data_IF_748398701778
#
_entry.id   IF_748398701778
#
_cell.length_a   1.000
_cell.length_b   1.000
_cell.length_c   1.000
_cell.angle_alpha   90.00
_cell.angle_beta   90.00
_cell.angle_gamma   90.00
#
_symmetry.space_group_name_H-M   'P 1'
#
loop_
_entity.id
_entity.type
_entity.pdbx_description
1 polymer ?
#
# COMPACT_ATOMS: atom_id res chain seq x y z
N UNK A 1 -17.92 38.03 -5.16
CA UNK A 1 -16.56 38.04 -5.89
C UNK A 1 -15.82 36.84 -5.71
N UNK A 2 -15.86 35.47 -5.68
CA UNK A 2 -15.18 34.29 -5.25
C UNK A 2 -14.09 34.55 -6.46
N UNK A 3 -12.94 34.77 -6.05
CA UNK A 3 -11.79 34.50 -7.16
C UNK A 3 -11.43 32.46 -6.98
N UNK A 4 -11.84 32.29 -8.09
CA UNK A 4 -11.03 31.05 -8.80
C UNK A 4 -9.52 30.68 -8.30
N UNK A 5 -9.24 29.89 -7.48
CA UNK A 5 -7.87 29.74 -7.71
C UNK A 5 -6.69 29.53 -8.98
N UNK A 6 -5.65 29.54 -9.56
CA UNK A 6 -5.50 29.51 -10.69
C UNK A 6 -4.75 27.80 -11.08
N UNK A 7 -5.62 27.52 -12.05
CA UNK A 7 -5.76 26.29 -12.57
C UNK A 7 -4.03 26.02 -12.75
N UNK A 8 -3.70 25.39 -11.95
CA UNK A 8 -1.87 24.84 -12.61
C UNK A 8 -1.71 24.58 -13.57
N UNK A 9 -1.24 25.04 -14.68
CA UNK A 9 -0.73 24.82 -15.88
C UNK A 9 -0.24 23.70 -15.95
N UNK A 10 -0.23 22.41 -16.67
CA UNK A 10 -0.22 21.57 -16.37
C UNK A 10 1.23 21.49 -17.45
N UNK A 11 2.47 20.84 -17.37
CA UNK A 11 3.68 21.09 -17.79
C UNK A 11 3.01 20.27 -19.27
N UNK A 12 4.05 20.86 -20.43
CA UNK A 12 3.56 20.32 -21.63
C UNK A 12 4.46 18.59 -21.44
N UNK A 13 3.06 17.68 -22.32
CA UNK A 13 3.56 16.77 -22.13
C UNK A 13 4.91 15.83 -23.08
N UNK A 14 4.95 17.11 -24.21
CA UNK A 14 5.88 16.97 -25.09
C UNK A 14 7.59 16.58 -24.37
N UNK A 15 8.21 17.53 -23.40
CA UNK A 15 9.02 17.05 -22.74
C UNK A 15 9.16 15.64 -21.71
N UNK A 16 8.42 15.22 -21.28
CA UNK A 16 8.08 14.04 -20.78
C UNK A 16 8.10 12.90 -22.15
N UNK A 17 7.93 12.82 -22.67
CA UNK A 17 7.85 11.99 -24.19
C UNK A 17 9.01 11.84 -24.58
N UNK A 18 9.66 13.44 -24.66
CA UNK A 18 11.53 13.53 -25.00
C UNK A 18 12.09 12.78 -24.29
N UNK A 19 11.76 13.19 -22.77
CA UNK A 19 13.01 12.38 -21.54
C UNK A 19 12.69 11.04 -21.90
N UNK A 20 11.57 10.10 -21.96
CA UNK A 20 11.44 8.80 -21.83
C UNK A 20 12.00 8.76 -23.22
N UNK A 21 11.81 9.28 -24.72
CA UNK A 21 12.47 8.43 -25.43
C UNK A 21 14.19 8.62 -25.65
N UNK A 22 14.47 9.63 -24.78
CA UNK A 22 16.19 10.11 -25.17
C UNK A 22 16.72 8.80 -24.09
N UNK A 23 15.46 8.64 -23.30
CA UNK A 23 16.17 7.27 -22.07
C UNK A 23 16.24 6.20 -23.11
N UNK A 24 14.97 5.84 -23.58
CA UNK A 24 15.26 4.70 -24.52
C UNK A 24 16.22 4.87 -25.56
N UNK A 25 16.70 5.89 -25.97
CA UNK A 25 17.49 5.98 -27.12
C UNK A 25 18.95 5.61 -26.69
N UNK A 26 19.04 5.85 -24.96
CA UNK A 26 20.00 5.40 -24.38
C UNK A 26 20.50 4.05 -24.09
N UNK A 27 19.44 3.88 -23.71
CA UNK A 27 19.06 2.34 -23.18
C UNK A 27 19.65 1.60 -24.09
N UNK A 28 18.95 1.33 -25.66
CA UNK A 28 19.43 0.90 -26.44
C UNK A 28 20.48 0.79 -27.08
N UNK A 29 21.52 1.72 -27.19
CA UNK A 29 22.79 2.27 -27.54
C UNK A 29 23.51 1.56 -26.76
N UNK A 30 22.89 1.56 -25.42
CA UNK A 30 23.95 1.03 -24.56
C UNK A 30 23.65 -0.63 -24.55
N UNK A 31 22.57 -1.37 -24.74
CA UNK A 31 22.58 -2.80 -24.97
C UNK A 31 23.17 -2.86 -26.48
N UNK A 32 23.44 -2.10 -27.56
CA UNK A 32 23.58 -2.35 -28.68
C UNK A 32 25.30 -2.32 -28.84
N UNK A 33 25.88 -1.53 -27.51
CA UNK A 33 27.44 -1.37 -27.24
C UNK A 33 27.66 -3.05 -26.51
N UNK A 34 28.05 -3.79 -27.25
CA UNK A 34 28.24 -5.30 -26.60
C UNK A 34 28.98 -5.68 -25.47
N UNK A 35 29.91 -4.52 -24.64
CA UNK A 35 30.18 -4.26 -23.24
C UNK A 35 29.49 -4.42 -22.09
N UNK A 36 28.32 -4.37 -22.31
CA UNK A 36 27.87 -3.58 -20.90
C UNK A 36 27.07 -4.67 -20.21
N UNK A 37 26.79 -5.75 -19.36
CA UNK A 37 25.60 -6.61 -19.05
C UNK A 37 24.19 -5.83 -18.74
N UNK A 38 23.62 -6.53 -19.29
CA UNK A 38 22.13 -6.90 -19.49
C UNK A 38 21.30 -6.01 -18.22
N UNK A 39 22.32 -6.46 -16.82
CA UNK A 39 21.27 -6.01 -15.51
C UNK A 39 21.71 -4.72 -15.09
N UNK A 40 22.68 -3.80 -16.02
CA UNK A 40 22.77 -2.05 -15.62
C UNK A 40 22.11 -1.45 -16.33
N UNK A 41 21.64 -1.76 -18.12
CA UNK A 41 20.59 -0.93 -18.54
C UNK A 41 19.21 -1.22 -17.94
N UNK A 42 19.00 -2.64 -17.79
CA UNK A 42 17.85 -2.89 -16.55
C UNK A 42 17.64 -1.40 -15.48
N UNK A 43 18.61 -1.81 -14.81
CA UNK A 43 18.73 -1.43 -13.31
C UNK A 43 18.81 0.52 -13.94
N UNK A 44 19.22 0.91 -15.08
CA UNK A 44 19.11 2.24 -15.40
C UNK A 44 17.65 2.39 -15.56
N UNK A 45 17.21 1.58 -16.90
CA UNK A 45 16.01 2.21 -16.88
C UNK A 45 14.73 1.62 -15.74
N UNK A 46 14.84 1.14 -14.54
CA UNK A 46 14.44 0.76 -13.18
C UNK A 46 14.81 2.40 -12.29
N UNK A 47 15.81 2.95 -12.65
CA UNK A 47 16.16 3.93 -11.77
C UNK A 47 15.72 5.22 -12.44
N UNK A 48 15.71 5.47 -13.56
CA UNK A 48 15.05 6.76 -14.47
C UNK A 48 13.20 7.11 -14.23
N UNK A 49 13.03 6.06 -14.24
CA UNK A 49 11.33 5.36 -14.03
C UNK A 49 11.32 5.90 -12.72
N UNK A 50 11.51 4.91 -11.91
CA UNK A 50 11.54 5.74 -10.31
C UNK A 50 11.74 7.00 -9.87
N UNK A 51 12.73 7.48 -10.53
CA UNK A 51 12.92 8.99 -10.33
C UNK A 51 12.30 10.12 -10.89
N UNK A 52 11.41 9.55 -11.87
CA UNK A 52 10.42 10.05 -12.89
C UNK A 52 9.27 10.20 -11.68
N UNK A 53 8.70 9.10 -11.16
CA UNK A 53 7.58 8.56 -10.53
C UNK A 53 7.45 9.48 -9.47
N UNK A 54 8.82 9.62 -8.64
CA UNK A 54 8.84 10.57 -7.60
C UNK A 54 8.81 12.42 -7.56
N UNK A 55 9.12 12.49 -9.24
CA UNK A 55 8.67 13.63 -9.29
C UNK A 55 7.31 14.20 -9.91
N UNK A 56 6.03 13.34 -9.40
CA UNK A 56 4.66 13.26 -9.41
C UNK A 56 3.90 14.29 -10.28
N UNK A 57 4.67 14.38 -11.79
CA UNK A 57 4.65 15.46 -12.67
C UNK A 57 3.65 14.56 -13.83
N UNK A 58 3.59 13.24 -14.04
CA UNK A 58 2.92 12.32 -14.52
C UNK A 58 1.82 11.58 -14.16
N UNK A 59 0.85 11.04 -14.89
CA UNK A 59 0.03 9.91 -14.48
C UNK A 59 1.11 8.95 -13.99
N UNK A 60 0.86 8.54 -13.01
CA UNK A 60 1.89 7.24 -12.45
C UNK A 60 2.01 5.86 -13.25
N UNK A 61 0.26 5.51 -14.03
CA UNK A 61 -0.14 4.56 -14.46
C UNK A 61 0.69 4.36 -16.34
N UNK A 62 0.61 5.62 -16.46
CA UNK A 62 1.17 5.65 -17.54
C UNK A 62 2.64 5.02 -17.88
N UNK A 63 3.44 5.90 -16.89
CA UNK A 63 5.01 5.78 -16.79
C UNK A 63 5.50 4.66 -16.58
N UNK A 64 4.70 4.11 -15.60
CA UNK A 64 5.32 2.72 -15.45
C UNK A 64 4.86 1.46 -16.61
N UNK A 65 3.77 1.93 -17.31
CA UNK A 65 3.46 0.84 -18.27
C UNK A 65 4.70 0.90 -19.51
N UNK A 66 4.89 2.65 -19.73
CA UNK A 66 5.83 3.18 -20.79
C UNK A 66 7.08 2.21 -20.35
N UNK A 67 7.79 2.50 -19.43
CA UNK A 67 8.70 1.92 -18.70
C UNK A 67 8.85 0.29 -18.77
N UNK A 68 7.72 -0.25 -18.73
CA UNK A 68 7.44 -2.02 -18.37
C UNK A 68 7.53 -2.17 -20.20
N UNK A 69 6.75 -1.81 -20.72
CA UNK A 69 7.04 -1.67 -22.00
C UNK A 69 7.96 -1.45 -23.03
N UNK A 70 9.01 -0.44 -22.76
CA UNK A 70 10.42 -0.65 -23.06
C UNK A 70 11.48 -1.46 -22.91
N UNK A 71 10.90 -2.16 -21.26
CA UNK A 71 12.04 -3.16 -20.46
C UNK A 71 11.65 -4.41 -21.43
N UNK A 72 10.28 -4.39 -21.46
CA UNK A 72 9.82 -5.58 -22.32
C UNK A 72 10.89 -5.82 -24.08
N UNK A 73 10.26 -4.68 -25.15
CA UNK A 73 10.71 -4.66 -26.06
C UNK A 73 12.51 -4.42 -26.11
N UNK A 74 13.51 -4.42 -25.23
CA UNK A 74 14.84 -4.02 -25.13
C UNK A 74 14.82 -5.83 -24.31
N UNK A 75 14.34 -6.45 -23.80
CA UNK A 75 14.47 -7.75 -23.64
C UNK A 75 14.56 -8.59 -24.43
N UNK A 76 13.21 -8.65 -25.48
CA UNK A 76 13.13 -9.14 -26.67
C UNK A 76 14.42 -8.83 -27.43
N UNK A 77 14.94 -7.82 -27.95
CA UNK A 77 16.00 -7.45 -28.87
C UNK A 77 17.36 -7.78 -28.50
N UNK A 78 17.40 -8.26 -27.45
CA UNK A 78 19.24 -8.78 -26.90
C UNK A 78 18.56 -10.37 -26.93
N UNK A 79 19.43 -10.78 -27.64
CA UNK A 79 19.68 -12.03 -28.65
C UNK A 79 19.77 -13.01 -27.02
N UNK A 80 20.24 -12.56 -26.17
CA UNK A 80 20.55 -13.87 -25.13
C UNK A 80 19.71 -14.10 -24.11
N UNK A 81 19.17 -12.61 -23.99
CA UNK A 81 17.93 -12.61 -23.06
C UNK A 81 16.67 -13.22 -23.74
N UNK A 82 16.00 -13.44 -25.19
CA UNK A 82 15.30 -13.43 -25.94
C UNK A 82 15.46 -14.98 -25.71
N UNK A 83 16.61 -16.11 -25.82
CA UNK A 83 16.85 -17.43 -26.13
C UNK A 83 16.76 -17.78 -24.29
N UNK A 84 16.87 -17.40 -23.33
CA UNK A 84 16.70 -17.86 -21.90
C UNK A 84 15.21 -17.72 -21.87
N UNK A 85 14.54 -16.19 -22.19
CA UNK A 85 13.09 -16.39 -22.36
C UNK A 85 12.36 -17.62 -22.77
N UNK A 86 12.62 -18.36 -24.29
CA UNK A 86 12.01 -19.06 -24.58
C UNK A 86 12.56 -20.36 -24.63
N UNK A 87 13.78 -20.65 -23.72
CA UNK A 87 13.94 -22.03 -22.99
C UNK A 87 13.05 -21.77 -22.09
N UNK A 88 12.62 -21.29 -21.10
CA UNK A 88 11.63 -20.79 -19.88
C UNK A 88 10.41 -21.40 -20.49
N UNK A 89 10.02 -21.03 -21.69
CA UNK A 89 8.62 -21.55 -21.88
C UNK A 89 8.76 -22.87 -22.51
N UNK A 90 9.97 -23.54 -22.98
CA UNK A 90 10.14 -24.63 -23.66
C UNK A 90 9.74 -25.60 -22.79
N UNK A 91 10.15 -25.90 -22.00
CA UNK A 91 10.13 -26.45 -20.62
C UNK A 91 8.80 -27.27 -20.37
N UNK A 92 7.73 -26.61 -20.59
CA UNK A 92 6.08 -26.90 -20.72
C UNK A 92 5.42 -28.08 -21.81
N UNK A 93 6.03 -29.47 -21.84
CA UNK A 93 5.57 -30.64 -22.94
C UNK A 93 4.32 -30.88 -23.01
N UNK A 94 3.62 -30.75 -24.17
CA UNK A 94 2.46 -30.60 -25.09
C UNK A 94 1.74 -30.32 -24.66
N UNK A 95 2.17 -29.30 -26.04
CA UNK A 95 0.79 -28.31 -26.21
C UNK A 95 1.02 -27.64 -27.55
N UNK A 96 0.11 -27.87 -28.48
CA UNK A 96 0.46 -27.38 -29.90
C UNK A 96 0.10 -25.83 -30.32
N UNK A 97 -0.02 -24.89 -29.29
CA UNK A 97 -0.32 -23.97 -29.36
C UNK A 97 0.77 -23.07 -28.63
N UNK A 98 1.76 -22.77 -29.65
CA UNK A 98 3.21 -21.33 -28.61
C UNK A 98 2.10 -20.84 -28.21
N UNK A 99 2.25 -20.26 -26.67
CA UNK A 99 1.90 -19.39 -25.54
C UNK A 99 2.83 -18.57 -25.90
N UNK A 100 2.99 -16.83 -26.52
CA UNK A 100 3.38 -16.13 -26.29
C UNK A 100 4.12 -15.60 -25.22
N UNK A 101 5.71 -15.50 -25.48
CA UNK A 101 6.55 -15.28 -24.27
C UNK A 101 6.05 -14.54 -23.03
N UNK A 102 5.45 -13.07 -24.17
CA UNK A 102 4.86 -11.80 -22.83
C UNK A 102 4.31 -12.70 -22.14
N UNK A 103 3.50 -13.54 -22.60
CA UNK A 103 1.90 -13.68 -21.74
C UNK A 103 3.11 -14.66 -20.23
N UNK A 104 4.24 -15.69 -20.69
CA UNK A 104 4.35 -16.33 -19.73
C UNK A 104 5.52 -15.70 -18.99
N UNK A 105 6.13 -14.63 -19.20
CA UNK A 105 6.71 -13.34 -18.49
C UNK A 105 5.43 -13.02 -17.36
N UNK A 106 4.14 -12.57 -17.54
CA UNK A 106 3.27 -12.04 -16.54
C UNK A 106 2.91 -12.70 -15.35
N UNK A 107 3.39 -12.67 -14.55
CA UNK A 107 2.73 -13.47 -13.26
C UNK A 107 1.73 -13.69 -12.72
N UNK A 108 0.52 -14.23 -13.68
CA UNK A 108 -0.60 -14.54 -13.60
C UNK A 108 -1.48 -14.65 -12.18
N UNK A 109 -0.46 -15.36 -11.11
CA UNK A 109 -0.90 -15.55 -9.55
C UNK A 109 -0.81 -14.61 -8.92
N UNK A 110 0.36 -13.23 -8.78
CA UNK A 110 0.49 -12.59 -8.56
C UNK A 110 -0.61 -11.74 -8.69
N UNK A 111 -1.24 -11.14 -9.98
CA UNK A 111 -2.14 -10.28 -10.45
C UNK A 111 -3.74 -11.16 -9.88
N UNK A 112 -3.81 -11.80 -9.85
CA UNK A 112 -4.91 -12.85 -9.76
C UNK A 112 -5.15 -12.43 -8.18
N UNK A 113 -3.99 -12.56 -7.08
CA UNK A 113 -4.05 -12.21 -5.71
C UNK A 113 -4.31 -10.60 -5.81
N UNK A 114 -3.73 -9.78 -6.26
CA UNK A 114 -3.97 -8.68 -6.40
C UNK A 114 -5.35 -7.84 -7.12
N UNK A 115 -6.00 -8.31 -7.73
CA UNK A 115 -7.39 -8.21 -8.02
C UNK A 115 -8.04 -8.80 -7.55
N UNK A 116 -8.17 -9.72 -7.04
CA UNK A 116 -9.29 -10.56 -6.08
C UNK A 116 -8.75 -10.08 -4.58
N UNK A 117 -8.01 -9.92 -3.95
CA UNK A 117 -7.90 -9.18 -2.77
C UNK A 117 -8.40 -7.75 -2.48
N UNK A 118 -8.36 -7.18 -4.07
CA UNK A 118 -8.85 -5.42 -3.83
C UNK A 118 -10.08 -5.13 -3.87
N UNK A 119 -11.15 -6.68 -5.08
CA UNK A 119 -12.16 -6.58 -4.97
C UNK A 119 -12.64 -6.99 -3.25
N UNK A 120 -11.92 -7.58 -3.05
CA UNK A 120 -12.95 -8.21 -1.55
C UNK A 120 -12.43 -7.04 -0.27
N UNK A 121 -11.44 -6.79 -0.76
CA UNK A 121 -11.67 -5.58 0.86
C UNK A 121 -12.17 -4.58 0.69
N UNK A 122 -12.38 -4.00 -0.97
CA UNK A 122 -13.52 -3.06 -1.32
C UNK A 122 -15.38 -3.50 -0.77
N UNK A 123 -15.38 -4.75 -1.28
CA UNK A 123 -16.83 -5.49 -0.44
C UNK A 123 -16.58 -5.11 0.72
N UNK A 124 -16.32 -5.66 1.51
CA UNK A 124 -16.25 -5.77 2.70
C UNK A 124 -15.71 -4.15 3.78
N UNK A 125 -15.31 -3.33 3.03
CA UNK A 125 -15.28 -1.99 3.05
C UNK A 125 -15.98 -0.97 3.11
N UNK A 126 -17.22 -1.90 2.36
CA UNK A 126 -18.69 -1.24 1.94
C UNK A 126 -19.48 -1.64 3.39
N UNK A 127 -19.29 -2.55 3.64
CA UNK A 127 -20.00 -3.31 5.14
C UNK A 127 -20.00 -1.85 6.50
N UNK A 128 -19.28 -1.57 5.93
CA UNK A 128 -18.96 -0.36 7.12
C UNK A 128 -18.11 -0.88 8.68
N UNK A 129 -17.66 -2.70 8.12
CA UNK A 129 -17.04 -3.57 9.51
C UNK A 129 -15.87 -2.73 9.74
N UNK A 130 -14.82 -1.91 8.88
CA UNK A 130 -13.65 -1.35 9.31
C UNK A 130 -14.15 0.09 10.02
N UNK A 131 -15.16 0.70 9.75
CA UNK A 131 -15.60 2.12 10.32
C UNK A 131 -15.95 1.80 11.79
N UNK A 132 -17.03 0.61 11.39
CA UNK A 132 -17.61 -0.05 13.36
C UNK A 132 -16.53 -0.48 14.02
N UNK A 133 -15.14 -1.08 13.65
CA UNK A 133 -13.94 -1.77 14.43
C UNK A 133 -13.43 -0.31 14.78
N UNK A 134 -13.21 0.77 14.40
CA UNK A 134 -12.61 1.83 14.19
C UNK A 134 -13.25 2.92 15.45
N UNK A 135 -14.12 3.30 15.45
CA UNK A 135 -15.51 3.64 16.53
C UNK A 135 -15.30 3.21 17.70
N UNK A 136 -15.32 1.84 17.80
CA UNK A 136 -15.22 0.94 19.07
C UNK A 136 -13.25 1.37 19.69
N UNK A 137 -12.59 1.36 18.32
CA UNK A 137 -11.12 1.39 19.12
C UNK A 137 -11.11 3.15 19.48
N UNK A 138 -11.47 3.96 19.26
CA UNK A 138 -11.56 5.51 19.19
C UNK A 138 -12.47 5.72 20.90
N UNK A 139 -13.21 4.62 21.19
CA UNK A 139 -14.10 4.46 22.33
C UNK A 139 -13.22 3.89 23.29
N UNK A 140 -12.16 2.88 23.41
CA UNK A 140 -11.07 2.63 23.88
C UNK A 140 -10.66 3.80 24.21
N UNK A 141 -9.63 4.26 23.30
CA UNK A 141 -9.22 5.52 23.81
C UNK A 141 -9.39 6.67 24.96
N UNK A 142 -10.53 6.57 25.06
CA UNK A 142 -11.53 7.68 26.32
C UNK A 142 -11.35 8.73 26.11
N UNK A 143 -10.85 9.08 24.72
CA UNK A 143 -10.65 10.41 24.41
C UNK A 143 -8.76 11.01 24.62
N UNK A 144 -7.87 10.08 25.42
CA UNK A 144 -6.93 10.69 25.86
C UNK A 144 -5.93 10.94 24.90
N UNK A 145 -5.25 11.83 24.47
CA UNK A 145 -4.43 12.01 23.33
C UNK A 145 -3.45 10.72 22.90
N UNK A 146 -2.68 10.53 24.14
CA UNK A 146 -1.78 9.40 23.87
C UNK A 146 -2.72 7.98 23.71
N UNK A 147 -3.33 7.81 24.28
CA UNK A 147 -4.04 6.20 24.29
C UNK A 147 -4.77 6.44 23.04
N UNK A 148 -5.21 7.40 22.15
CA UNK A 148 -5.34 7.44 21.08
C UNK A 148 -4.77 7.66 19.76
N UNK A 149 -3.72 8.27 20.39
CA UNK A 149 -2.32 7.75 19.01
C UNK A 149 -1.96 5.79 19.24
N UNK A 150 -1.96 5.50 20.43
CA UNK A 150 -1.35 4.07 20.66
C UNK A 150 -2.64 3.03 19.73
N UNK A 151 -3.76 3.63 20.24
CA UNK A 151 -4.98 2.65 19.58
C UNK A 151 -5.01 3.16 17.97
N UNK A 152 -5.00 4.12 17.88
CA UNK A 152 -5.08 4.51 16.04
C UNK A 152 -3.91 3.94 15.43
N UNK A 153 -2.82 4.10 16.04
CA UNK A 153 -1.71 3.64 15.32
C UNK A 153 -1.63 2.21 15.51
N UNK A 154 -2.16 1.60 16.05
CA UNK A 154 -2.27 -0.37 15.90
C UNK A 154 -2.84 -0.38 15.15
N UNK A 155 -4.41 0.64 15.25
CA UNK A 155 -5.41 -0.21 14.08
C UNK A 155 -4.79 0.19 12.46
N UNK A 156 -4.16 1.37 12.50
CA UNK A 156 -3.73 1.62 11.10
C UNK A 156 -2.88 0.40 10.55
N UNK A 157 -1.78 -0.08 11.74
CA UNK A 157 -1.25 -1.25 11.55
C UNK A 157 -1.76 -2.73 10.89
N UNK A 158 -2.98 -2.84 12.12
CA UNK A 158 -3.89 -3.91 11.91
C UNK A 158 -4.15 -3.63 10.62
N UNK A 159 -4.98 -2.61 9.97
CA UNK A 159 -5.85 -2.64 8.60
C UNK A 159 -4.90 -2.28 7.37
N UNK A 160 -3.70 -1.66 7.70
CA UNK A 160 -2.85 -1.59 6.77
C UNK A 160 -1.90 -3.29 6.39
N UNK A 161 -1.92 -4.09 7.21
CA UNK A 161 -1.86 -5.19 6.80
C UNK A 161 -2.48 -6.19 5.99
N UNK A 162 -3.82 -5.95 6.28
CA UNK A 162 -4.65 -6.88 5.29
C UNK A 162 -5.51 -6.23 4.35
N UNK A 163 -5.84 -4.68 3.91
CA UNK A 163 -5.89 -3.87 3.10
C UNK A 163 -4.51 -2.96 2.94
N UNK A 164 -5.25 -2.25 1.50
CA UNK A 164 -3.59 -1.49 0.69
C UNK A 164 -3.70 0.08 1.44
N UNK A 165 -2.23 0.46 1.55
CA UNK A 165 -2.06 1.24 2.77
C UNK A 165 -2.97 2.66 1.99
N UNK A 166 -3.57 2.79 1.27
CA UNK A 166 -4.13 4.05 0.82
C UNK A 166 -5.97 3.43 1.57
N UNK A 167 -6.64 2.50 1.33
CA UNK A 167 -7.39 2.06 1.67
C UNK A 167 -7.43 2.19 3.86
N UNK A 168 -6.49 1.62 4.04
CA UNK A 168 -6.32 1.76 5.79
C UNK A 168 -6.25 3.38 6.04
N UNK A 169 -5.42 4.19 5.58
CA UNK A 169 -4.92 5.94 5.63
C UNK A 169 -6.85 6.51 5.49
N UNK A 170 -7.50 5.80 4.84
CA UNK A 170 -8.66 6.92 4.66
C UNK A 170 -9.78 6.27 5.60
N UNK A 171 -9.84 5.32 5.51
CA UNK A 171 -10.48 4.67 7.06
C UNK A 171 -10.56 5.12 8.36
N UNK A 172 -9.19 5.27 8.82
CA UNK A 172 -8.73 5.58 10.19
C UNK A 172 -8.32 7.14 9.85
N UNK A 173 -7.72 7.66 9.09
CA UNK A 173 -7.45 9.56 8.67
C UNK A 173 -8.72 9.96 8.89
N UNK A 174 -9.59 9.37 8.06
CA UNK A 174 -11.39 10.46 8.28
C UNK A 174 -11.62 10.00 9.67
N UNK A 175 -11.64 9.07 10.32
CA UNK A 175 -12.00 9.26 11.63
C UNK A 175 -11.45 9.95 12.60
N UNK A 176 -9.56 9.81 12.74
CA UNK A 176 -9.16 10.39 13.14
C UNK A 176 -9.11 12.11 13.09
N UNK A 177 -9.57 12.64 11.78
CA UNK A 177 -9.87 14.16 11.76
C UNK A 177 -10.61 14.99 12.58
N UNK A 178 -11.96 13.57 12.74
CA UNK A 178 -13.18 13.73 13.03
C UNK A 178 -13.63 14.06 14.56
N UNK A 179 -12.56 12.78 15.07
CA UNK A 179 -12.23 12.66 16.44
C UNK A 179 -11.50 13.88 16.93
N UNK A 180 -10.09 14.31 16.55
CA UNK A 180 -9.39 15.10 16.99
C UNK A 180 -10.28 16.36 16.90
N UNK A 181 -11.08 16.61 16.18
CA UNK A 181 -11.82 18.25 15.98
C UNK A 181 -12.52 18.44 16.52
N UNK A 182 -13.61 16.91 17.31
CA UNK A 182 -14.12 16.93 18.45
C UNK A 182 -13.59 17.28 20.04
N UNK A 183 -12.38 16.32 19.92
CA UNK A 183 -11.44 17.00 21.11
C UNK A 183 -10.70 17.96 20.98
N UNK A 184 -10.73 18.83 19.92
CA UNK A 184 -10.14 19.88 20.39
C UNK A 184 -8.80 19.65 19.93
N UNK A 185 -8.02 18.71 19.43
CA UNK A 185 -6.38 18.44 19.12
C UNK A 185 -5.97 18.78 17.80
N UNK A 186 -4.86 18.81 17.50
CA UNK A 186 -4.69 18.96 15.80
C UNK A 186 -4.40 17.71 15.69
N UNK A 187 -5.05 17.57 14.29
CA UNK A 187 -5.42 16.42 14.38
C UNK A 187 -3.65 16.15 13.57
N UNK A 188 -2.87 16.62 12.47
CA UNK A 188 -1.82 16.29 11.87
C UNK A 188 -0.43 15.91 12.59
N UNK A 189 -0.38 15.60 13.49
CA UNK A 189 0.69 14.69 14.55
C UNK A 189 -0.16 12.97 14.60
N UNK A 190 -1.44 13.30 14.18
CA UNK A 190 -1.98 11.72 14.59
C UNK A 190 -1.48 10.98 13.20
N UNK A 191 -2.44 11.89 11.92
CA UNK A 191 -2.35 11.61 10.61
C UNK A 191 -0.86 11.16 9.97
N UNK A 192 0.54 12.08 10.65
CA UNK A 192 1.55 12.13 10.37
C UNK A 192 2.03 10.72 10.86
N UNK A 193 1.71 10.12 11.83
CA UNK A 193 2.39 9.11 12.73
C UNK A 193 1.05 8.02 11.73
N UNK A 194 0.14 7.84 11.43
CA UNK A 194 -0.59 6.52 10.67
C UNK A 194 -0.32 6.70 8.96
N UNK A 195 0.37 7.65 8.32
CA UNK A 195 1.12 7.72 7.16
C UNK A 195 2.23 6.97 7.54
N UNK A 196 2.65 6.86 8.51
CA UNK A 196 4.10 5.55 8.72
C UNK A 196 3.80 4.71 8.90
N UNK A 197 2.73 4.16 9.96
CA UNK A 197 2.17 3.14 10.25
C UNK A 197 1.56 2.32 9.50
N UNK A 198 0.73 3.00 8.28
CA UNK A 198 0.42 2.24 6.84
C UNK A 198 1.67 1.44 6.41
N UNK A 199 2.87 1.74 6.19
CA UNK A 199 4.06 1.41 5.74
C UNK A 199 4.61 -0.11 6.78
N UNK A 200 4.42 0.59 7.95
CA UNK A 200 5.45 -0.91 8.81
C UNK A 200 3.86 -1.62 8.82
N UNK A 201 2.78 -1.45 8.89
CA UNK A 201 1.49 -2.72 8.71
C UNK A 201 1.48 -3.56 7.17
N UNK A 202 1.97 -2.32 6.28
CA UNK A 202 2.09 -2.66 5.03
C UNK A 202 3.52 -3.59 4.68
N UNK A 203 4.33 -3.92 5.69
CA UNK A 203 5.26 -5.52 5.91
C UNK A 203 5.60 -6.55 6.32
N UNK A 204 3.55 -6.27 7.33
CA UNK A 204 3.21 -7.45 7.93
C UNK A 204 3.05 -8.77 7.58
N UNK A 205 2.44 -8.69 6.54
CA UNK A 205 1.64 -9.79 5.77
C UNK A 205 2.15 -9.85 4.05
N UNK A 206 2.35 -10.90 3.63
CA UNK A 206 2.15 -10.98 1.76
C UNK A 206 1.62 -10.41 1.04
N UNK A 207 0.62 -10.56 1.29
CA UNK A 207 -1.12 -9.81 1.29
C UNK A 207 -0.88 -8.38 0.86
N UNK A 208 -0.35 -7.78 1.88
CA UNK A 208 -0.89 -6.03 2.29
C UNK A 208 0.00 -5.22 1.07
N UNK A 209 0.87 -5.98 0.55
CA UNK A 209 2.06 -4.84 -0.59
C UNK A 209 2.67 -6.13 -1.73
N UNK A 210 2.16 -5.43 -2.88
CA UNK A 210 2.83 -5.99 -4.15
C UNK A 210 4.54 -6.38 -4.13
N UNK A 211 5.56 -5.64 -3.60
CA UNK A 211 6.70 -6.04 -3.17
C UNK A 211 6.68 -7.22 -2.13
N UNK A 212 5.49 -7.55 -1.37
CA UNK A 212 6.14 -8.81 -1.09
C UNK A 212 5.47 -9.90 -1.38
N UNK A 213 4.51 -9.34 -2.35
CA UNK A 213 3.39 -10.69 -2.82
C UNK A 213 4.43 -11.05 -3.97
N UNK A 214 5.55 -10.13 -4.71
CA UNK A 214 6.46 -10.50 -5.89
C UNK A 214 7.40 -11.32 -5.05
N UNK A 215 8.12 -11.06 -3.77
CA UNK A 215 9.42 -11.55 -2.87
C UNK A 215 9.09 -12.63 -2.78
N UNK A 216 7.97 -12.95 -1.83
CA UNK A 216 6.94 -14.25 -1.26
C UNK A 216 7.35 -15.25 -2.30
N UNK A 217 6.37 -15.27 -3.15
CA UNK A 217 6.13 -15.74 -4.49
C UNK A 217 7.22 -16.01 -4.97
N UNK A 218 8.21 -15.45 -5.47
CA UNK A 218 9.50 -15.72 -5.98
C UNK A 218 10.65 -16.53 -5.15
N UNK A 219 10.71 -16.19 -3.85
CA UNK A 219 11.52 -16.88 -2.89
C UNK A 219 10.31 -18.25 -2.66
N UNK A 220 9.47 -18.66 -2.83
CA UNK A 220 8.84 -19.90 -2.18
C UNK A 220 8.96 -19.69 -0.63
N UNK A 221 8.29 -18.13 0.11
CA UNK A 221 8.38 -18.23 1.16
C UNK A 221 6.68 -18.30 1.31
N UNK A 222 6.38 -19.22 2.37
CA UNK A 222 4.84 -18.85 3.06
C UNK A 222 4.62 -18.50 4.15
N UNK A 223 2.82 -17.40 3.93
CA UNK A 223 2.60 -16.79 4.43
C UNK A 223 3.21 -16.99 6.13
N UNK A 224 2.62 -17.78 6.77
CA UNK A 224 3.30 -17.93 8.28
C UNK A 224 4.63 -17.92 8.85
N UNK A 225 5.82 -18.02 7.16
CA UNK A 225 7.04 -17.93 7.78
C UNK A 225 7.62 -16.78 7.34
N UNK A 226 6.70 -15.54 6.56
CA UNK A 226 6.94 -14.39 6.21
C UNK A 226 6.54 -14.00 7.39
N UNK A 227 5.24 -14.12 8.07
CA UNK A 227 4.80 -13.26 9.48
C UNK A 227 5.37 -13.87 10.53
N UNK A 228 6.48 -14.95 10.52
CA UNK A 228 7.00 -14.74 11.99
C UNK A 228 8.49 -14.15 11.52
N UNK A 229 8.68 -13.98 10.77
CA UNK A 229 10.09 -13.08 10.30
C UNK A 229 9.75 -11.46 10.53
N UNK A 230 8.70 -11.11 9.50
CA UNK A 230 8.24 -9.69 9.79
C UNK A 230 7.64 -9.03 11.00
N UNK A 231 7.26 -10.00 11.30
CA UNK A 231 6.07 -9.74 12.85
C UNK A 231 7.14 -9.02 13.88
N UNK A 232 8.73 -9.45 14.17
CA UNK A 232 9.24 -9.16 15.35
C UNK A 232 9.75 -7.01 14.96
N UNK A 233 10.33 -7.37 13.49
CA UNK A 233 10.59 -6.23 13.03
C UNK A 233 9.30 -5.34 12.98
N UNK A 234 8.14 -5.71 12.71
CA UNK A 234 7.06 -4.63 12.36
C UNK A 234 6.96 -4.20 14.04
N UNK A 235 6.59 -5.27 14.96
CA UNK A 235 6.76 -4.34 16.11
C UNK A 235 7.90 -3.47 17.05
N UNK A 236 9.33 -3.76 16.90
CA UNK A 236 9.93 -3.28 17.06
C UNK A 236 9.72 -1.47 16.32
N UNK A 237 9.63 -1.68 15.14
CA UNK A 237 9.37 -0.15 13.85
C UNK A 237 8.39 -0.09 14.45
N UNK A 238 6.78 -0.69 15.36
CA UNK A 238 6.09 0.43 15.62
C UNK A 238 6.32 0.78 17.44
N UNK A 239 7.21 0.09 17.86
CA UNK A 239 7.22 0.89 19.63
C UNK A 239 8.52 1.99 19.16
N UNK A 240 9.67 2.14 18.11
CA UNK A 240 10.11 3.06 17.52
C UNK A 240 9.83 4.15 17.72
N UNK A 241 8.60 4.10 16.08
CA UNK A 241 7.99 5.38 16.11
C UNK A 241 7.04 5.67 16.74
N UNK A 242 6.34 5.32 17.62
CA UNK A 242 5.74 5.44 19.09
C UNK A 242 6.16 6.40 19.52
N UNK A 243 7.45 6.16 19.80
CA UNK A 243 8.42 6.91 21.21
C UNK A 243 8.82 8.50 20.38
N UNK A 244 9.50 8.00 18.53
CA UNK A 244 9.54 9.03 18.05
C UNK A 244 8.67 10.29 17.58
N UNK A 245 6.64 9.74 17.56
CA UNK A 245 5.89 10.77 16.97
C UNK A 245 5.96 11.25 18.90
N UNK A 246 5.79 10.46 19.83
CA UNK A 246 5.82 10.75 20.97
C UNK A 246 6.34 12.27 21.86
N UNK A 247 7.67 11.83 21.14
CA UNK A 247 8.93 12.78 21.53
C UNK A 247 8.64 14.09 20.69
N UNK A 248 8.43 13.76 19.52
CA UNK A 248 8.52 15.50 18.11
C UNK A 248 7.27 16.28 18.61
N UNK A 249 5.94 15.15 19.03
CA UNK A 249 4.72 16.01 18.68
C UNK A 249 4.40 16.62 20.29
N UNK A 250 5.40 16.31 20.98
CA UNK A 250 5.27 16.11 22.57
C UNK A 250 4.08 15.91 23.05
N UNK A 251 3.13 14.74 22.77
CA UNK A 251 2.18 14.24 23.02
C UNK A 251 2.11 13.81 24.39
N UNK A 252 1.12 14.17 25.42
CA UNK A 252 1.09 14.08 26.68
C UNK A 252 -0.50 13.67 26.91
N UNK A 253 -0.25 12.49 27.72
CA UNK A 253 -1.65 12.36 28.37
C UNK A 253 -2.36 12.99 29.00
N UNK A 254 -3.65 13.40 29.50
CA UNK A 254 -3.99 13.99 29.86
C UNK A 254 -4.21 13.23 31.98
N UNK A 255 -4.23 14.73 31.92
CA UNK A 255 -3.77 14.53 33.87
C UNK A 255 -4.58 14.36 34.35
N UNK A 256 -5.56 15.71 34.56
CA UNK A 256 -7.31 15.97 35.09
C UNK A 256 -7.99 14.91 34.90
N UNK A 257 -8.98 15.12 35.63
CA UNK A 257 -10.14 14.02 35.66
C UNK A 257 -11.08 14.24 35.36
N UNK A 258 -11.24 16.05 34.87
CA UNK A 258 -12.34 16.29 34.45
C UNK A 258 -12.43 16.28 33.42
N UNK A 259 -11.48 16.40 32.74
CA UNK A 259 -10.86 16.84 31.13
C UNK A 259 -11.04 15.48 30.75
N UNK A 260 -10.46 14.56 31.09
CA UNK A 260 -10.90 13.23 30.90
C UNK A 260 -12.36 12.27 30.97
N UNK A 261 -12.83 12.88 31.87
CA UNK A 261 -14.28 12.89 32.11
C UNK A 261 -14.86 13.20 30.79
N UNK A 262 -14.60 14.27 30.98
CA UNK A 262 -15.70 15.13 29.30
C UNK A 262 -14.89 14.86 27.81
N UNK A 263 -13.83 14.12 27.90
CA UNK A 263 -13.11 13.47 26.93
C UNK A 263 -13.89 12.15 26.40
N UNK A 264 -14.01 11.54 27.53
CA UNK A 264 -15.12 10.62 27.36
C UNK A 264 -16.03 10.24 27.16
N UNK A 265 -16.35 11.15 27.55
CA UNK A 265 -18.41 11.27 27.15
C UNK A 265 -18.28 12.45 25.44
N UNK A 266 -17.60 13.09 24.89
CA UNK A 266 -17.29 13.23 23.56
C UNK A 266 -16.98 12.26 22.72
N UNK A 267 -15.96 11.12 23.10
CA UNK A 267 -15.74 9.93 22.40
C UNK A 267 -16.99 8.79 22.48
N UNK A 268 -17.92 8.75 23.61
CA UNK A 268 -19.03 7.96 24.06
C UNK A 268 -20.37 8.33 23.24
N UNK A 269 -20.14 10.04 22.48
CA UNK A 269 -21.33 10.35 21.84
C UNK A 269 -21.24 9.78 20.37
N UNK A 270 -20.35 8.99 19.70
CA UNK A 270 -19.91 8.22 18.43
C UNK A 270 -20.81 6.98 18.21
N UNK A 271 -21.72 7.02 16.99
CA UNK A 271 -22.61 5.93 17.03
C UNK A 271 -21.75 5.13 16.18
N UNK A 272 -20.84 3.67 16.36
CA UNK A 272 -20.70 2.78 15.58
C UNK A 272 -21.48 2.03 14.52
N UNK A 273 -22.81 2.22 15.06
CA UNK A 273 -23.74 1.41 13.76
C UNK A 273 -24.11 2.20 12.69
N UNK A 274 -23.72 3.85 12.75
CA UNK A 274 -23.77 4.78 11.73
C UNK A 274 -23.47 4.60 10.54
N UNK A 275 -22.50 3.84 10.14
CA UNK A 275 -21.93 3.71 8.95
C UNK A 275 -22.39 2.43 8.45
N UNK A 276 -23.15 1.43 9.20
CA UNK A 276 -23.99 0.10 8.85
C UNK A 276 -24.82 0.08 8.55
N UNK A 277 -25.38 -0.08 7.12
CA UNK A 277 -26.76 0.57 6.60
C UNK A 277 -27.22 -1.11 6.65
N UNK A 278 -26.69 -1.98 6.17
CA UNK A 278 -26.77 -3.24 6.29
C UNK A 278 -26.66 -4.58 7.23
N UNK A 279 -27.00 -4.96 8.29
CA UNK A 279 -26.37 -5.43 9.53
C UNK A 279 -26.51 -6.87 8.92
N UNK A 280 -26.60 -7.97 7.79
CA UNK A 280 -26.80 -8.98 7.31
C UNK A 280 -25.59 -8.79 6.70
N UNK A 281 -25.37 -7.77 6.03
CA UNK A 281 -24.11 -7.84 5.21
C UNK A 281 -22.85 -7.60 6.02
N UNK A 282 -22.87 -6.81 7.32
CA UNK A 282 -21.73 -6.98 8.65
C UNK A 282 -21.29 -7.80 8.91
N UNK A 283 -22.50 -8.82 8.90
CA UNK A 283 -22.19 -10.11 10.02
C UNK A 283 -21.59 -10.61 9.29
N UNK A 284 -22.03 -11.05 7.56
CA UNK A 284 -21.55 -12.49 6.49
C UNK A 284 -20.19 -11.04 6.51
N UNK A 285 -19.90 -10.27 6.34
CA UNK A 285 -18.50 -9.74 5.46
C UNK A 285 -17.29 -9.81 6.83
N UNK A 286 -17.77 -9.68 8.49
CA UNK A 286 -17.19 -9.96 9.56
C UNK A 286 -16.97 -11.73 9.39
N UNK A 287 -17.57 -12.49 9.56
CA UNK A 287 -17.63 -14.00 8.78
C UNK A 287 -16.29 -14.66 7.81
N UNK A 288 -16.58 -13.75 7.08
CA UNK A 288 -15.64 -13.97 5.25
C UNK A 288 -14.30 -13.64 5.62
N UNK A 289 -13.95 -12.33 6.55
CA UNK A 289 -13.11 -11.61 7.11
C UNK A 289 -12.11 -12.97 7.69
N UNK A 290 -13.32 -13.16 8.63
CA UNK A 290 -12.30 -13.84 9.85
C UNK A 290 -12.21 -15.20 9.18
N UNK A 291 -12.70 -15.87 8.55
CA UNK A 291 -12.34 -17.27 7.42
C UNK A 291 -11.02 -17.57 6.78
N UNK A 292 -10.87 -15.85 5.98
CA UNK A 292 -9.82 -15.96 5.70
C UNK A 292 -8.27 -15.45 6.33
N UNK A 293 -8.17 -14.57 7.26
CA UNK A 293 -7.48 -14.88 8.03
C UNK A 293 -6.97 -16.02 8.77
N UNK A 294 -7.86 -16.74 9.14
CA UNK A 294 -7.78 -18.17 10.04
C UNK A 294 -7.36 -19.16 8.86
N UNK A 295 -7.81 -18.79 7.14
CA UNK A 295 -6.77 -19.64 6.14
C UNK A 295 -5.68 -19.79 5.46
N UNK A 296 -5.14 -18.22 5.90
CA UNK A 296 -3.95 -17.79 6.03
C UNK A 296 -3.00 -18.21 7.19
N UNK A 297 -3.32 -18.71 8.21
CA UNK A 297 -2.87 -19.15 9.59
C UNK A 297 -2.61 -20.47 9.01
N UNK A 298 -3.25 -21.58 8.73
CA UNK A 298 -3.23 -22.91 8.45
C UNK A 298 -2.15 -23.01 7.53
#
# INVERSE_FOLDING_TARGET
>A
MATNPPVKKLHNPLHVTIAVAVVAAICSFMLFSSSTPPKYVFGLLLAVTLGMLALEKINKAILVLLGAGLALILGFAHEEISKKLIESVSHGEDSAHSIPAYIVMIDWGTIGIIIGSTIFVTLISRSGLFTWISVKILKVSQGDPFRLLICFSGLTVVFSAFLNNVTAMIIVGSLTIVACKKLKLSAMPFLLAEGIYTNIGGLLTLISSIPNIIVGTAAGIGYAEFLKVAGPYCLIAFVATLYLVRWLFKIQPLKDTEEKTNAKAMVDAFDEWETVKDRRFFYLSAIVLGAIILGFAL
#
